data_IF_671577150638
#
_entry.id   IF_671577150638
#
_cell.length_a   1.000
_cell.length_b   1.000
_cell.length_c   1.000
_cell.angle_alpha   90.00
_cell.angle_beta   90.00
_cell.angle_gamma   90.00
#
_symmetry.space_group_name_H-M   'P 1'
#
loop_
_entity.id
_entity.type
_entity.pdbx_description
1 polymer ?
#
# COMPACT_ATOMS: atom_id res chain seq x y z
N UNK A 1 0.28 10.44 36.79
CA UNK A 1 -0.17 9.29 35.88
C UNK A 1 0.26 8.62 35.65
N UNK A 2 0.19 6.90 35.44
CA UNK A 2 0.65 5.80 35.13
C UNK A 2 0.05 5.76 33.79
N UNK A 3 0.72 5.46 32.41
CA UNK A 3 0.24 5.28 31.35
C UNK A 3 -0.41 3.86 31.46
N UNK A 4 -1.60 2.82 31.71
CA UNK A 4 -1.27 1.41 31.13
C UNK A 4 -1.31 1.11 30.15
N UNK A 5 0.18 -0.15 30.34
CA UNK A 5 0.47 -0.64 29.13
C UNK A 5 -0.57 -1.85 27.86
N UNK A 6 -0.28 -1.69 27.07
CA UNK A 6 -1.08 -2.49 26.09
C UNK A 6 -1.46 -3.31 26.98
N UNK A 7 -0.89 -4.78 27.37
CA UNK A 7 -0.70 -6.07 27.87
C UNK A 7 -1.96 -5.87 29.40
N UNK A 8 -1.82 -4.41 30.07
CA UNK A 8 -2.95 -3.94 30.97
C UNK A 8 -4.32 -4.37 30.56
N UNK A 9 -4.29 -3.15 29.47
CA UNK A 9 -5.72 -2.95 28.71
C UNK A 9 -6.20 -4.39 27.79
N UNK A 10 -5.34 -5.43 27.25
CA UNK A 10 -6.16 -6.58 27.43
C UNK A 10 -6.41 -7.00 28.56
N UNK A 11 -5.52 -7.57 29.51
CA UNK A 11 -5.74 -8.52 30.67
C UNK A 11 -7.51 -7.86 31.51
N UNK A 12 -7.68 -6.27 31.30
CA UNK A 12 -8.84 -5.89 31.89
C UNK A 12 -9.68 -6.09 31.26
N UNK A 13 -9.72 -5.93 30.02
CA UNK A 13 -10.94 -6.32 29.35
C UNK A 13 -11.24 -8.28 29.43
N UNK A 14 -10.52 -9.47 29.18
CA UNK A 14 -10.63 -10.02 29.81
C UNK A 14 -11.29 -10.52 30.55
N UNK A 15 -10.97 -9.59 32.18
CA UNK A 15 -11.55 -9.43 33.19
C UNK A 15 -12.72 -9.24 33.13
N UNK A 16 -13.88 -8.67 32.64
CA UNK A 16 -14.81 -8.20 32.16
C UNK A 16 -15.06 -6.49 32.30
N UNK A 17 -13.80 -5.84 32.32
CA UNK A 17 -14.35 -4.37 31.43
C UNK A 17 -14.83 -4.32 30.23
N UNK A 18 -15.83 -3.55 30.46
CA UNK A 18 -16.10 -2.37 29.07
C UNK A 18 -14.78 -1.98 28.42
N UNK A 19 -14.75 -1.95 26.69
CA UNK A 19 -13.67 -1.19 25.74
C UNK A 19 -13.84 0.13 26.54
N UNK A 20 -14.67 0.89 26.95
CA UNK A 20 -14.90 2.24 27.27
C UNK A 20 -13.88 2.68 28.35
N UNK A 21 -14.40 1.25 29.72
CA UNK A 21 -14.14 2.44 31.22
C UNK A 21 -12.06 1.49 30.65
N UNK A 22 -11.73 0.54 29.82
CA UNK A 22 -10.44 0.23 30.22
C UNK A 22 -9.74 1.24 29.07
N UNK A 23 -10.40 1.53 27.96
CA UNK A 23 -9.74 2.89 27.57
C UNK A 23 -9.49 4.06 28.13
N UNK A 24 -10.46 4.37 28.77
CA UNK A 24 -10.65 5.46 29.57
C UNK A 24 -9.27 5.46 30.70
N UNK A 25 -9.07 4.67 31.29
CA UNK A 25 -8.15 4.61 32.57
C UNK A 25 -6.94 4.40 31.67
N UNK A 26 -6.62 3.36 30.42
CA UNK A 26 -5.63 3.85 29.47
C UNK A 26 -5.03 5.25 28.65
N UNK A 27 -6.16 5.88 29.07
CA UNK A 27 -5.95 7.23 28.15
C UNK A 27 -5.93 7.25 26.97
N UNK A 28 -6.75 6.39 26.27
CA UNK A 28 -6.77 5.53 24.72
C UNK A 28 -7.71 5.77 24.23
N UNK A 29 -8.34 5.36 22.60
CA UNK A 29 -9.69 5.65 22.05
C UNK A 29 -9.73 4.26 22.40
N UNK A 30 -11.38 3.90 22.12
CA UNK A 30 -12.10 2.65 22.39
C UNK A 30 -11.28 1.78 21.17
N UNK A 31 -11.35 2.50 19.80
CA UNK A 31 -10.73 1.56 18.91
C UNK A 31 -9.21 1.25 18.87
N UNK A 32 -8.87 1.82 20.00
CA UNK A 32 -7.38 1.21 20.07
C UNK A 32 -7.62 0.44 20.86
N UNK A 33 -8.18 0.31 22.03
CA UNK A 33 -8.17 -0.82 23.00
C UNK A 33 -8.89 -1.95 22.30
N UNK A 34 -9.80 -1.80 21.43
CA UNK A 34 -10.97 -2.68 21.02
C UNK A 34 -9.29 -3.70 19.36
N UNK A 35 -8.71 -2.79 19.57
CA UNK A 35 -8.02 -3.45 18.32
C UNK A 35 -6.92 -3.84 19.37
N UNK A 36 -6.35 -3.58 20.23
CA UNK A 36 -5.11 -4.24 21.04
C UNK A 36 -5.75 -5.76 21.84
N UNK A 37 -6.85 -5.54 21.67
CA UNK A 37 -7.43 -6.80 22.34
C UNK A 37 -7.39 -7.71 21.61
N UNK A 38 -8.26 -7.80 20.11
CA UNK A 38 -8.66 -7.92 18.72
C UNK A 38 -7.61 -8.58 18.38
N UNK A 39 -5.66 -7.64 18.57
CA UNK A 39 -4.12 -8.43 17.60
C UNK A 39 -4.17 -9.07 18.40
N UNK A 40 -4.20 -9.13 19.51
CA UNK A 40 -3.48 -10.41 20.88
C UNK A 40 -4.92 -11.42 21.21
N UNK A 41 -5.94 -11.73 20.78
CA UNK A 41 -6.48 -12.63 20.92
C UNK A 41 -5.68 -13.44 19.74
N UNK A 42 -6.09 -15.48 20.37
CA UNK A 42 -5.49 -16.43 19.43
C UNK A 42 -5.77 -16.50 18.42
N UNK A 43 -6.97 -15.78 17.85
CA UNK A 43 -7.38 -15.66 16.46
C UNK A 43 -7.68 -14.31 15.72
N UNK A 44 -6.50 -13.05 15.36
CA UNK A 44 -6.89 -12.29 14.81
C UNK A 44 -8.13 -12.20 14.02
N UNK A 45 -8.87 -10.88 13.68
CA UNK A 45 -10.17 -11.36 12.65
C UNK A 45 -9.49 -11.62 11.17
N UNK A 46 -10.18 -12.90 10.51
CA UNK A 46 -9.33 -13.22 9.10
C UNK A 46 -9.75 -11.98 8.25
N UNK A 47 -8.04 -10.90 8.17
CA UNK A 47 -7.99 -10.53 6.82
C UNK A 47 -9.06 -11.20 5.34
N UNK A 48 -9.63 -10.01 4.79
CA UNK A 48 -10.10 -10.41 3.44
C UNK A 48 -9.02 -11.76 2.91
N UNK A 49 -9.90 -12.94 2.28
CA UNK A 49 -9.28 -14.14 1.63
C UNK A 49 -7.98 -13.69 0.73
N UNK A 50 -6.85 -14.14 1.42
CA UNK A 50 -5.60 -13.80 0.72
C UNK A 50 -5.53 -14.72 -0.62
N UNK A 51 -5.62 -14.22 -1.65
CA UNK A 51 -5.24 -15.22 -3.03
C UNK A 51 -4.22 -16.25 -2.83
N UNK A 52 -5.47 -17.36 -3.08
CA UNK A 52 -4.36 -18.51 -3.31
C UNK A 52 -2.83 -18.63 -4.28
N UNK A 53 -2.09 -19.15 -3.46
CA UNK A 53 -0.17 -19.13 -3.90
C UNK A 53 -0.53 -19.55 -5.80
N UNK A 54 -1.67 -20.77 -5.87
CA UNK A 54 -1.88 -21.33 -7.19
C UNK A 54 -2.83 -19.83 -8.07
N UNK A 55 -3.41 -18.77 -7.66
CA UNK A 55 -4.31 -18.28 -8.44
C UNK A 55 -2.91 -17.23 -8.68
N UNK A 56 -2.02 -16.77 -7.47
CA UNK A 56 -0.80 -15.95 -7.44
C UNK A 56 -0.29 -16.35 -9.21
N UNK A 57 0.05 -17.89 -9.01
CA UNK A 57 0.58 -18.20 -10.21
C UNK A 57 0.74 -18.50 -11.38
N UNK A 58 -0.86 -18.69 -11.37
CA UNK A 58 -1.72 -18.27 -12.91
C UNK A 58 -1.38 -16.76 -13.18
N UNK A 59 -2.05 -15.92 -11.91
CA UNK A 59 -1.75 -14.40 -12.73
C UNK A 59 -0.24 -14.07 -13.19
N UNK A 60 1.16 -14.51 -12.47
CA UNK A 60 2.46 -14.82 -12.70
C UNK A 60 2.57 -14.97 -13.90
N UNK A 61 2.37 -16.03 -14.19
CA UNK A 61 2.61 -16.79 -15.57
C UNK A 61 1.93 -15.71 -16.87
N UNK A 62 0.94 -15.59 -16.57
CA UNK A 62 -0.05 -15.00 -17.13
C UNK A 62 0.07 -13.58 -17.91
N UNK A 63 0.86 -12.68 -16.95
CA UNK A 63 1.63 -11.22 -16.45
C UNK A 63 3.08 -11.42 -17.90
N UNK A 64 3.64 -12.98 -17.18
CA UNK A 64 5.03 -13.32 -18.02
C UNK A 64 4.87 -13.31 -19.57
N UNK A 65 3.58 -14.17 -19.55
CA UNK A 65 3.34 -14.31 -21.02
C UNK A 65 3.24 -12.99 -21.96
N UNK A 66 3.02 -12.40 -21.45
CA UNK A 66 2.69 -10.87 -22.10
C UNK A 66 1.54 -11.07 -23.20
N UNK A 67 0.88 -11.90 -23.27
CA UNK A 67 0.03 -11.62 -24.77
C UNK A 67 -1.67 -11.10 -24.20
N UNK A 68 -1.78 -10.95 -22.71
CA UNK A 68 -3.46 -10.24 -22.82
C UNK A 68 -2.82 -9.05 -21.35
N UNK A 69 -4.27 -8.65 -21.68
CA UNK A 69 -4.21 -7.01 -21.08
C UNK A 69 -3.99 -7.27 -19.70
N UNK A 70 -3.55 -6.26 -18.63
CA UNK A 70 -3.66 -6.60 -17.19
C UNK A 70 -5.17 -6.22 -16.60
N UNK A 71 -5.80 -6.05 -17.67
CA UNK A 71 -7.59 -6.04 -16.92
C UNK A 71 -7.87 -7.48 -17.82
N UNK A 72 -7.88 -8.15 -18.76
CA UNK A 72 -8.26 -9.31 -19.04
C UNK A 72 -7.70 -10.85 -18.10
N UNK A 73 -6.27 -10.53 -17.47
CA UNK A 73 -6.15 -11.08 -16.27
C UNK A 73 -7.05 -11.26 -15.37
N UNK A 74 -7.33 -10.10 -14.79
CA UNK A 74 -7.91 -10.15 -13.75
C UNK A 74 -9.49 -10.40 -13.74
N UNK A 75 -9.94 -10.17 -15.06
CA UNK A 75 -11.25 -11.29 -15.24
C UNK A 75 -10.96 -12.43 -15.34
N UNK A 76 -10.26 -13.02 -16.03
CA UNK A 76 -10.18 -14.22 -15.92
C UNK A 76 -9.26 -14.77 -14.87
N UNK A 77 -8.57 -14.38 -13.75
CA UNK A 77 -8.36 -14.69 -12.55
C UNK A 77 -9.79 -14.24 -11.54
N UNK A 78 -10.81 -13.54 -11.87
CA UNK A 78 -11.58 -13.15 -10.90
C UNK A 78 -11.60 -12.37 -9.87
N UNK A 79 -10.33 -11.21 -10.32
CA UNK A 79 -9.67 -10.52 -9.35
C UNK A 79 -10.03 -8.88 -9.60
N UNK A 80 -9.76 -7.98 -8.88
CA UNK A 80 -9.86 -6.71 -9.25
C UNK A 80 -8.70 -6.36 -9.96
N UNK A 81 -8.76 -5.63 -10.98
CA UNK A 81 -7.31 -4.99 -11.85
C UNK A 81 -6.24 -4.14 -10.94
N UNK A 82 -7.02 -3.70 -9.62
CA UNK A 82 -5.49 -3.27 -8.95
C UNK A 82 -4.62 -4.50 -8.02
N UNK A 83 -5.15 -5.37 -7.93
CA UNK A 83 -4.69 -6.57 -7.46
C UNK A 83 -3.37 -7.10 -8.39
N UNK A 84 -3.94 -7.61 -9.80
CA UNK A 84 -2.91 -8.12 -10.85
C UNK A 84 -1.71 -6.56 -10.95
N UNK A 85 -2.07 -5.49 -10.96
CA UNK A 85 -1.05 -4.41 -11.39
C UNK A 85 -0.14 -4.59 -9.97
N UNK A 86 -0.41 -4.81 -8.39
CA UNK A 86 0.59 -5.09 -7.71
C UNK A 86 1.41 -5.90 -8.00
N UNK A 87 0.83 -7.03 -8.20
CA UNK A 87 1.60 -8.47 -8.26
C UNK A 87 2.50 -8.62 -9.80
N UNK A 88 2.01 -7.44 -10.63
CA UNK A 88 3.53 -7.30 -11.70
C UNK A 88 4.18 -6.27 -11.45
N UNK A 89 3.97 -5.28 -10.24
CA UNK A 89 4.86 -4.27 -9.66
C UNK A 89 5.81 -4.91 -8.91
N UNK A 90 5.77 -5.92 -8.19
CA UNK A 90 6.82 -6.26 -7.63
C UNK A 90 6.73 -7.62 -8.12
N UNK A 91 7.13 -8.12 -9.29
CA UNK A 91 7.58 -8.96 -10.19
C UNK A 91 9.04 -8.50 -10.83
N UNK A 92 8.89 -6.77 -11.14
CA UNK A 92 9.48 -6.12 -11.63
C UNK A 92 10.92 -5.51 -10.89
N UNK A 93 11.96 -5.88 -10.92
CA UNK A 93 13.04 -5.95 -9.81
C UNK A 93 13.32 -4.26 -9.96
N UNK A 94 12.59 -3.47 -8.83
CA UNK A 94 12.52 -1.96 -8.57
C UNK A 94 10.89 -1.49 -8.04
N UNK A 95 10.14 -2.66 -8.01
CA UNK A 95 8.87 -2.50 -7.51
C UNK A 95 8.07 -1.81 -6.91
N UNK A 96 8.32 -0.38 -8.17
CA UNK A 96 7.50 1.09 -7.55
C UNK A 96 7.67 1.28 -9.17
N UNK A 97 6.96 2.00 -9.63
CA UNK A 97 6.95 2.54 -10.99
C UNK A 97 6.73 4.32 -9.90
N UNK A 98 8.22 5.01 -9.97
CA UNK A 98 8.25 6.17 -9.52
C UNK A 98 6.75 6.70 -10.16
N UNK A 99 5.75 8.07 -8.73
CA UNK A 99 4.98 8.25 -9.22
C UNK A 99 5.35 9.43 -10.16
N UNK A 100 5.01 9.63 -10.86
CA UNK A 100 5.38 10.73 -11.82
C UNK A 100 5.26 11.95 -10.68
N UNK A 101 6.48 12.56 -11.43
CA UNK A 101 7.05 13.79 -10.09
C UNK A 101 6.35 15.06 -10.55
N UNK A 102 6.24 16.25 -10.08
CA UNK A 102 6.20 17.19 -11.22
C UNK A 102 7.35 18.27 -11.20
N UNK A 103 8.07 18.74 -12.59
CA UNK A 103 9.05 19.71 -12.70
C UNK A 103 8.79 20.62 -11.29
N UNK A 104 9.98 21.03 -10.89
CA UNK A 104 10.16 22.16 -10.20
C UNK A 104 9.82 23.25 -10.97
N UNK A 105 10.33 23.14 -12.51
CA UNK A 105 10.98 24.45 -13.71
C UNK A 105 8.98 24.78 -14.16
N UNK A 106 8.87 23.66 -14.72
CA UNK A 106 7.74 23.74 -15.65
C UNK A 106 6.41 23.14 -15.25
N UNK A 107 6.13 22.86 -14.00
CA UNK A 107 5.39 21.81 -13.45
C UNK A 107 4.81 20.56 -14.66
N UNK A 108 5.30 20.24 -15.69
CA UNK A 108 5.32 18.71 -16.28
C UNK A 108 4.89 17.76 -15.46
N UNK A 109 4.66 16.86 -15.59
CA UNK A 109 4.89 15.64 -14.94
C UNK A 109 5.85 14.66 -15.67
N UNK A 110 7.31 14.43 -14.97
CA UNK A 110 8.47 13.33 -15.32
C UNK A 110 8.04 12.38 -14.55
N UNK A 111 8.54 11.00 -15.35
CA UNK A 111 8.73 9.53 -14.70
C UNK A 111 10.53 9.65 -14.91
N UNK A 112 11.14 10.27 -15.53
CA UNK A 112 12.60 10.57 -15.11
C UNK A 112 13.40 11.91 -14.22
N UNK A 113 14.22 11.88 -13.49
CA UNK A 113 15.20 12.17 -12.77
C UNK A 113 15.12 13.66 -13.22
N UNK A 114 15.75 14.01 -14.23
CA UNK A 114 15.07 15.02 -15.30
C UNK A 114 14.36 15.57 -16.11
N UNK A 115 14.14 17.05 -15.85
CA UNK A 115 13.38 17.38 -16.70
C UNK A 115 13.65 17.64 -18.25
N UNK A 116 13.38 16.94 -19.55
CA UNK A 116 13.36 16.52 -21.12
C UNK A 116 13.18 17.86 -21.46
N UNK A 117 11.78 18.36 -21.00
CA UNK A 117 10.98 19.92 -21.60
C UNK A 117 11.85 21.04 -20.95
N UNK A 118 12.27 21.23 -19.52
CA UNK A 118 13.43 22.16 -19.10
C UNK A 118 15.02 21.93 -19.50
N UNK A 119 15.44 20.70 -20.00
CA UNK A 119 16.72 20.99 -20.55
C UNK A 119 16.39 20.99 -21.81
N UNK A 120 15.44 21.05 -22.99
CA UNK A 120 15.37 21.17 -24.33
C UNK A 120 15.00 22.95 -24.66
N UNK A 121 14.36 23.62 -23.73
CA UNK A 121 14.26 24.83 -23.18
C UNK A 121 15.30 25.74 -23.07
N UNK A 122 16.42 24.67 -22.22
CA UNK A 122 17.86 25.81 -21.79
C UNK A 122 18.66 25.70 -22.88
N UNK A 123 18.62 24.07 -23.95
CA UNK A 123 19.65 23.96 -24.93
C UNK A 123 18.90 25.00 -26.05
N UNK A 124 17.89 25.06 -26.53
CA UNK A 124 17.33 26.09 -27.08
C UNK A 124 17.58 27.73 -26.96
N UNK A 125 17.59 27.98 -25.58
CA UNK A 125 18.11 29.18 -25.20
C UNK A 125 19.88 29.59 -25.62
N UNK A 126 20.53 28.20 -25.39
CA UNK A 126 22.09 28.26 -25.41
C UNK A 126 22.40 28.57 -27.16
N UNK A 127 21.52 28.04 -27.57
CA UNK A 127 21.71 27.90 -29.37
C UNK A 127 21.13 29.55 -29.80
N UNK A 128 20.90 30.32 -29.23
CA UNK A 128 20.18 31.22 -29.69
C UNK A 128 20.98 32.56 -29.03
N UNK A 129 22.23 32.25 -28.36
CA UNK A 129 23.22 33.23 -27.73
C UNK A 129 24.31 33.19 -28.64
N UNK A 130 24.62 32.92 -29.85
CA UNK A 130 25.62 33.33 -30.49
C UNK A 130 25.61 33.50 -32.07
#
# INVERSE_FOLDING_TARGET
MRVATRGEIVASVNAGLSYIEAARLAGVSVSTAWRWVHVDTLSPPIRRPTLSEDQKRKIRDAIDSGQASLRQIAIAAGVHHSTVCVIRDRMTVGGHRPRPLRCRGCGSLINTQVCLQCEASLARSSCCAC
#
